data_IF_608436605623
#
_entry.id   IF_608436605623
#
_cell.length_a   1.000
_cell.length_b   1.000
_cell.length_c   1.000
_cell.angle_alpha   90.00
_cell.angle_beta   90.00
_cell.angle_gamma   90.00
#
_symmetry.space_group_name_H-M   'P 1'
#
loop_
_entity.id
_entity.type
_entity.pdbx_description
1 polymer ?
#
# COMPACT_ATOMS: atom_id res chain seq x y z
N UNK A 1 -6.72 42.32 -20.38
CA UNK A 1 -6.73 40.84 -21.66
C UNK A 1 -6.53 40.40 -20.13
N UNK A 2 -8.07 39.37 -19.43
CA UNK A 2 -7.60 38.62 -18.66
C UNK A 2 -6.43 37.42 -19.19
N UNK A 3 -5.38 37.36 -18.12
CA UNK A 3 -4.91 36.00 -18.61
C UNK A 3 -5.72 34.56 -18.68
N UNK A 4 -5.26 34.16 -19.83
CA UNK A 4 -6.47 32.78 -20.08
C UNK A 4 -6.01 31.75 -18.90
N UNK A 5 -6.29 31.50 -17.67
CA UNK A 5 -5.96 30.54 -17.05
C UNK A 5 -6.03 29.26 -17.57
N UNK A 6 -4.62 28.86 -17.49
CA UNK A 6 -4.58 27.43 -18.18
C UNK A 6 -4.72 26.46 -16.87
N UNK A 7 -6.37 25.82 -16.49
CA UNK A 7 -7.12 24.79 -16.13
C UNK A 7 -6.38 23.27 -16.26
N UNK A 8 -5.93 23.19 -17.30
CA UNK A 8 -5.09 21.75 -17.71
C UNK A 8 -3.40 21.82 -16.31
N UNK A 9 -2.77 22.96 -16.60
CA UNK A 9 -1.67 22.95 -16.12
C UNK A 9 -2.06 22.76 -14.56
N UNK A 10 -3.19 23.58 -13.74
CA UNK A 10 -3.64 23.33 -12.21
C UNK A 10 -3.99 21.98 -12.04
N UNK A 11 -4.81 21.50 -13.10
CA UNK A 11 -5.11 19.86 -12.35
C UNK A 11 -3.68 18.85 -12.35
N UNK A 12 -2.71 19.19 -13.65
CA UNK A 12 -1.64 18.59 -13.42
C UNK A 12 -1.05 18.63 -11.96
N UNK A 13 -0.97 20.01 -11.86
CA UNK A 13 -0.22 20.22 -10.23
C UNK A 13 -1.22 19.69 -9.10
N UNK A 14 -1.82 19.49 -8.98
CA UNK A 14 -2.89 18.88 -7.96
C UNK A 14 -2.74 16.86 -8.11
N UNK A 15 -2.73 16.59 -9.47
CA UNK A 15 -2.27 15.15 -9.48
C UNK A 15 -1.02 14.70 -8.95
N UNK A 16 -0.41 15.59 -9.36
CA UNK A 16 0.87 15.74 -8.82
C UNK A 16 0.98 15.49 -7.34
N UNK A 17 0.45 16.57 -6.69
CA UNK A 17 0.87 17.07 -5.16
C UNK A 17 -0.09 15.43 -4.48
N UNK A 18 -1.39 14.85 -5.00
CA UNK A 18 -1.95 13.71 -4.69
C UNK A 18 -1.02 12.73 -4.54
N UNK A 19 -0.11 12.22 -5.71
CA UNK A 19 1.36 11.33 -5.73
C UNK A 19 2.07 11.53 -4.66
N UNK A 20 2.44 12.89 -4.84
CA UNK A 20 3.37 13.02 -3.72
C UNK A 20 3.19 12.91 -2.35
N UNK A 21 1.89 13.38 -2.10
CA UNK A 21 1.11 13.03 -1.16
C UNK A 21 0.96 11.42 -0.48
N UNK A 22 0.76 10.72 -1.56
CA UNK A 22 0.37 8.93 -1.33
C UNK A 22 1.69 8.39 -0.49
N UNK A 23 2.49 8.85 -1.34
CA UNK A 23 3.79 8.12 -1.05
C UNK A 23 4.47 8.90 0.45
N UNK A 24 4.44 10.38 0.70
CA UNK A 24 4.51 10.41 2.49
C UNK A 24 3.75 9.89 3.27
N UNK A 25 2.39 9.66 2.82
CA UNK A 25 1.76 8.76 3.79
C UNK A 25 2.02 7.26 3.96
N UNK A 26 3.06 6.41 2.64
CA UNK A 26 3.22 5.33 2.86
C UNK A 26 4.72 5.47 3.50
N UNK A 27 5.44 6.29 3.54
CA UNK A 27 6.96 6.72 4.13
C UNK A 27 6.87 6.75 5.80
N UNK A 28 5.43 7.35 5.99
CA UNK A 28 5.19 7.85 7.23
C UNK A 28 4.26 6.32 8.25
N UNK A 29 3.71 5.78 7.25
CA UNK A 29 3.39 4.50 8.02
C UNK A 29 4.69 3.46 8.07
N UNK A 30 5.30 3.21 7.20
CA UNK A 30 7.07 2.64 7.53
C UNK A 30 7.13 2.91 8.64
N UNK A 31 7.85 4.43 8.57
CA UNK A 31 8.79 4.34 10.09
C UNK A 31 8.01 4.34 11.36
N UNK A 32 6.45 4.30 11.44
CA UNK A 32 5.45 3.95 12.01
C UNK A 32 5.76 2.42 12.70
N UNK A 33 5.76 1.86 11.85
CA UNK A 33 5.98 -0.23 11.96
C UNK A 33 7.31 -0.09 12.34
N UNK A 34 8.21 0.61 12.00
CA UNK A 34 10.13 0.31 12.48
C UNK A 34 10.52 0.71 13.87
N UNK A 35 9.71 2.12 14.10
CA UNK A 35 9.52 2.64 15.72
C UNK A 35 9.17 1.66 16.59
N UNK A 36 8.01 0.79 16.24
CA UNK A 36 7.80 -0.30 17.05
C UNK A 36 8.93 -1.47 17.84
N UNK A 37 8.68 -2.00 19.01
CA UNK A 37 9.27 -2.80 19.18
C UNK A 37 9.41 -4.54 18.05
N UNK A 38 9.79 -4.54 17.66
CA UNK A 38 10.47 -5.93 16.94
C UNK A 38 9.07 -7.21 17.81
N UNK A 39 8.31 -8.17 17.12
CA UNK A 39 7.51 -8.84 17.66
C UNK A 39 8.81 -10.38 17.71
N UNK A 40 8.84 -11.05 18.87
CA UNK A 40 9.61 -12.29 18.89
C UNK A 40 8.47 -13.06 18.38
N UNK A 41 9.08 -13.73 17.38
CA UNK A 41 8.77 -14.84 17.01
C UNK A 41 9.60 -15.93 16.78
N UNK A 42 8.76 -17.51 17.11
CA UNK A 42 9.99 -18.55 16.95
C UNK A 42 10.62 -18.85 15.22
N UNK A 43 11.44 -19.56 15.22
CA UNK A 43 12.45 -19.78 14.36
C UNK A 43 11.25 -20.39 13.29
N UNK A 44 10.58 -21.46 13.82
CA UNK A 44 9.81 -22.16 12.76
C UNK A 44 8.27 -21.21 12.28
N UNK A 45 7.84 -20.59 13.08
CA UNK A 45 6.67 -19.45 12.60
C UNK A 45 7.43 -18.54 11.77
N UNK A 46 8.56 -17.95 11.63
CA UNK A 46 9.75 -17.01 10.80
C UNK A 46 9.84 -17.70 9.56
N UNK A 47 10.09 -19.43 9.44
CA UNK A 47 10.05 -19.73 7.76
C UNK A 47 8.64 -19.86 7.36
N UNK A 48 7.91 -20.38 8.10
CA UNK A 48 6.38 -20.37 7.65
C UNK A 48 5.58 -19.01 7.15
N UNK A 49 5.92 -18.22 7.60
CA UNK A 49 5.29 -16.47 7.01
C UNK A 49 6.77 -15.89 5.80
N UNK A 50 7.90 -16.41 6.11
CA UNK A 50 8.77 -16.21 4.67
C UNK A 50 8.20 -17.21 3.37
N UNK A 51 7.89 -18.18 3.60
CA UNK A 51 7.16 -19.36 3.05
C UNK A 51 6.09 -18.80 1.71
N UNK A 52 5.42 -18.58 3.14
CA UNK A 52 4.02 -17.63 2.56
C UNK A 52 4.12 -16.35 1.58
N UNK A 53 4.91 -15.24 2.24
CA UNK A 53 5.55 -14.30 1.40
C UNK A 53 5.98 -14.85 -0.03
N UNK A 54 6.17 -15.51 -0.29
CA UNK A 54 7.03 -15.93 -1.23
C UNK A 54 5.66 -16.71 -2.40
N UNK A 55 5.26 -17.08 -1.48
CA UNK A 55 3.78 -17.96 -2.33
C UNK A 55 2.89 -16.66 -3.04
N UNK A 56 3.17 -15.75 -2.29
CA UNK A 56 1.62 -14.12 -2.35
C UNK A 56 2.37 -13.79 -3.36
N UNK A 57 4.03 -13.64 -3.46
CA UNK A 57 4.34 -12.69 -4.51
C UNK A 57 4.60 -13.45 -5.80
N UNK A 58 4.58 -14.59 -5.81
CA UNK A 58 4.36 -15.47 -7.24
C UNK A 58 2.78 -15.52 -7.33
N UNK A 59 1.91 -14.83 -6.92
CA UNK A 59 0.50 -15.31 -6.83
C UNK A 59 -0.17 -16.61 -6.90
N UNK A 60 0.46 -17.68 -5.95
CA UNK A 60 -0.16 -18.61 -5.82
C UNK A 60 -1.27 -19.29 -5.10
N UNK A 61 -1.11 -18.52 -4.11
CA UNK A 61 -2.20 -18.48 -2.55
C UNK A 61 -3.01 -17.06 -2.27
N UNK A 62 -2.73 -16.03 -3.48
CA UNK A 62 -3.31 -14.91 -3.25
C UNK A 62 -4.64 -14.62 -4.27
N UNK A 63 -5.42 -13.69 -3.58
CA UNK A 63 -6.55 -13.28 -4.14
C UNK A 63 -6.22 -11.37 -4.18
N UNK A 64 -7.28 -10.89 -4.94
CA UNK A 64 -7.05 -9.27 -4.48
C UNK A 64 -7.76 -8.83 -3.22
N UNK A 65 -7.52 -7.89 -2.81
CA UNK A 65 -8.15 -7.51 -2.05
C UNK A 65 -9.82 -7.02 -2.17
N UNK A 66 -9.90 -6.91 -3.20
CA UNK A 66 -11.70 -6.33 -4.02
C UNK A 66 -12.43 -8.14 -3.81
N UNK A 67 -11.93 -9.22 -3.88
CA UNK A 67 -12.42 -10.39 -4.28
C UNK A 67 -12.37 -11.19 -3.05
N UNK A 68 -11.03 -10.74 -2.10
CA UNK A 68 -11.38 -11.24 -0.74
C UNK A 68 -12.53 -10.53 0.10
N UNK A 69 -13.06 -8.94 -0.40
CA UNK A 69 -13.86 -8.04 0.87
C UNK A 69 -15.54 -8.95 0.19
N UNK A 70 -15.72 -9.18 -1.34
CA UNK A 70 -16.60 -10.25 -1.81
C UNK A 70 -16.80 -11.19 -1.61
N UNK A 71 -16.01 -12.00 -1.11
CA UNK A 71 -15.92 -13.38 -0.19
C UNK A 71 -16.74 -13.11 0.96
N UNK A 72 -16.20 -12.04 1.61
CA UNK A 72 -16.43 -12.01 2.77
C UNK A 72 -18.10 -11.26 3.46
N UNK A 73 -18.41 -11.02 2.53
CA UNK A 73 -19.42 -9.93 2.29
C UNK A 73 -20.76 -11.05 1.55
N UNK A 74 -20.57 -12.46 0.94
CA UNK A 74 -21.20 -13.13 0.99
C UNK A 74 -21.68 -14.17 1.86
N UNK A 75 -20.74 -14.43 2.94
CA UNK A 75 -21.05 -15.17 3.78
C UNK A 75 -22.49 -14.63 5.00
#
# INVERSE_FOLDING_TARGET
MAEAVDYNLIIKKIEKIERDLEELKLELLKRQVESQPAEEIDDELYEELLRKAEKLEKGEEAISGEEAIKLLLEE
#
